data_IF_121809508369
#
_entry.id   IF_121809508369
#
_cell.length_a   1.000
_cell.length_b   1.000
_cell.length_c   1.000
_cell.angle_alpha   90.00
_cell.angle_beta   90.00
_cell.angle_gamma   90.00
#
_symmetry.space_group_name_H-M   'P 1'
#
loop_
_entity.id
_entity.type
_entity.pdbx_description
1 polymer ?
#
# COMPACT_ATOMS: atom_id res chain seq x y z
N UNK A 1 25.66 -14.12 -8.27
CA UNK A 1 26.44 -14.33 -9.14
C UNK A 1 26.56 -16.25 -9.59
N UNK A 2 26.62 -16.92 -10.44
CA UNK A 2 26.78 -18.01 -10.68
C UNK A 2 28.46 -17.72 -11.36
N UNK A 3 29.42 -18.09 -10.84
CA UNK A 3 30.96 -18.54 -11.41
C UNK A 3 31.29 -19.58 -12.40
N UNK A 4 30.31 -20.74 -12.63
CA UNK A 4 30.26 -21.57 -13.59
C UNK A 4 30.05 -21.26 -14.59
N UNK A 5 29.61 -19.84 -15.27
CA UNK A 5 29.29 -19.78 -16.52
C UNK A 5 30.24 -18.44 -17.10
N UNK A 6 30.69 -17.75 -18.01
CA UNK A 6 31.68 -16.74 -18.78
C UNK A 6 30.79 -15.72 -18.76
N UNK A 7 30.91 -14.75 -18.25
CA UNK A 7 30.12 -13.75 -18.11
C UNK A 7 30.03 -13.03 -20.06
N UNK A 8 30.84 -13.20 -20.51
CA UNK A 8 30.55 -12.91 -22.31
C UNK A 8 29.80 -13.83 -23.14
N UNK A 9 29.63 -15.23 -22.56
CA UNK A 9 28.92 -15.85 -22.81
C UNK A 9 27.13 -16.06 -22.83
N UNK A 10 27.06 -15.76 -21.25
CA UNK A 10 25.68 -15.32 -20.89
C UNK A 10 25.83 -14.60 -19.77
N UNK A 11 25.44 -13.34 -19.83
CA UNK A 11 25.99 -12.34 -18.67
C UNK A 11 24.51 -12.39 -17.97
N UNK A 12 23.66 -13.00 -18.24
CA UNK A 12 21.85 -13.22 -17.21
C UNK A 12 22.75 -13.75 -16.33
N UNK A 13 22.38 -15.25 -16.98
CA UNK A 13 23.32 -16.79 -15.91
C UNK A 13 24.43 -16.86 -15.31
N UNK A 14 25.50 -15.45 -15.59
CA UNK A 14 26.30 -15.52 -14.90
C UNK A 14 26.29 -14.31 -13.27
N UNK A 15 25.45 -13.28 -14.08
CA UNK A 15 24.72 -12.52 -12.61
C UNK A 15 23.78 -12.69 -11.63
N UNK A 16 22.57 -13.44 -12.32
CA UNK A 16 21.73 -14.03 -11.89
C UNK A 16 21.57 -15.13 -11.59
N UNK A 17 22.16 -16.30 -12.28
CA UNK A 17 22.16 -17.63 -11.93
C UNK A 17 22.27 -18.48 -10.52
N UNK A 18 22.86 -17.03 -10.07
CA UNK A 18 22.87 -17.99 -8.63
C UNK A 18 22.18 -17.71 -7.75
N UNK A 19 21.11 -16.47 -7.89
CA UNK A 19 19.93 -16.09 -7.09
C UNK A 19 18.74 -17.28 -7.42
N UNK A 20 18.97 -16.89 -9.06
CA UNK A 20 17.76 -17.98 -9.45
C UNK A 20 18.03 -19.57 -8.92
N UNK A 21 19.02 -20.01 -8.71
CA UNK A 21 19.10 -21.20 -7.86
C UNK A 21 18.92 -21.68 -6.90
N UNK A 22 18.78 -20.46 -5.81
CA UNK A 22 18.42 -20.27 -4.70
C UNK A 22 17.06 -19.97 -4.41
N UNK A 23 16.22 -19.07 -5.30
CA UNK A 23 15.18 -18.52 -5.18
C UNK A 23 13.97 -19.20 -5.98
N UNK A 24 13.43 -20.16 -5.30
CA UNK A 24 12.59 -21.27 -6.01
C UNK A 24 11.31 -20.33 -5.99
N UNK A 25 10.24 -19.75 -6.78
CA UNK A 25 9.14 -19.19 -6.96
C UNK A 25 8.10 -19.88 -6.02
N UNK A 26 7.49 -18.96 -5.31
CA UNK A 26 6.42 -19.34 -4.06
C UNK A 26 5.14 -20.06 -4.96
N UNK A 27 4.57 -21.63 -4.66
CA UNK A 27 3.11 -21.62 -5.11
C UNK A 27 2.27 -20.68 -5.00
N UNK A 28 2.15 -19.30 -4.39
CA UNK A 28 1.41 -18.36 -3.97
C UNK A 28 1.31 -17.03 -4.99
N UNK A 29 2.86 -17.49 -5.84
CA UNK A 29 3.53 -15.97 -6.55
C UNK A 29 3.71 -16.63 -8.13
N UNK A 30 3.42 -15.73 -8.67
CA UNK A 30 3.72 -15.82 -10.69
C UNK A 30 4.88 -15.37 -10.63
N UNK A 31 5.85 -14.23 -9.90
CA UNK A 31 7.03 -14.15 -10.00
C UNK A 31 7.76 -13.53 -8.32
N UNK A 32 9.08 -14.19 -8.26
CA UNK A 32 9.55 -13.92 -7.08
C UNK A 32 11.05 -12.76 -7.34
N UNK A 33 11.31 -11.70 -6.84
CA UNK A 33 12.32 -11.02 -6.57
C UNK A 33 12.42 -10.38 -5.52
N UNK A 34 13.43 -9.22 -5.33
CA UNK A 34 13.64 -8.53 -3.76
C UNK A 34 12.85 -7.88 -3.30
N UNK A 35 12.29 -7.11 -4.16
CA UNK A 35 10.72 -6.61 -4.26
C UNK A 35 9.56 -7.32 -3.18
N UNK A 36 9.55 -8.74 -3.88
CA UNK A 36 8.40 -9.33 -3.21
C UNK A 36 9.30 -10.34 -1.81
N UNK A 37 10.43 -10.45 -1.15
CA UNK A 37 11.22 -10.36 -0.11
C UNK A 37 10.78 -9.35 0.22
N UNK A 38 11.17 -8.52 0.47
CA UNK A 38 10.63 -7.06 1.47
C UNK A 38 9.24 -6.75 1.34
N UNK A 39 8.40 -7.05 0.46
CA UNK A 39 7.05 -7.51 0.86
C UNK A 39 6.70 -8.18 1.70
N UNK A 40 7.07 -9.47 1.92
CA UNK A 40 6.69 -10.54 2.92
C UNK A 40 7.74 -10.21 4.03
N UNK A 41 8.38 -9.60 4.13
CA UNK A 41 8.78 -9.00 5.53
C UNK A 41 8.31 -7.90 5.97
N UNK A 42 7.63 -6.94 5.31
CA UNK A 42 6.96 -6.06 5.69
C UNK A 42 5.36 -6.12 6.35
N UNK A 43 5.11 -7.81 5.29
CA UNK A 43 3.58 -8.03 5.76
C UNK A 43 4.09 -8.67 7.33
N UNK A 44 5.22 -9.74 7.28
CA UNK A 44 5.30 -10.21 8.36
C UNK A 44 5.42 -8.73 9.70
N UNK A 45 6.16 -7.62 9.51
CA UNK A 45 5.79 -6.82 10.23
C UNK A 45 4.80 -5.86 10.79
N UNK A 46 4.00 -6.25 9.42
CA UNK A 46 2.95 -5.96 9.91
C UNK A 46 1.39 -7.04 10.40
N UNK A 47 2.24 -8.23 10.83
CA UNK A 47 1.45 -9.27 11.41
C UNK A 47 1.92 -9.23 12.99
N UNK A 48 3.35 -8.67 12.82
CA UNK A 48 4.12 -8.84 14.11
C UNK A 48 4.06 -8.87 15.81
N UNK A 49 3.35 -9.87 16.24
CA UNK A 49 3.81 -9.91 17.79
C UNK A 49 3.53 -9.13 18.62
N UNK A 50 3.57 -7.93 18.73
CA UNK A 50 2.99 -6.91 20.08
C UNK A 50 1.62 -6.48 19.42
N UNK A 51 1.43 -6.08 17.58
CA UNK A 51 0.24 -5.62 17.55
C UNK A 51 -1.19 -6.64 17.21
N UNK A 52 -1.85 -6.33 18.54
CA UNK A 52 -3.57 -6.32 18.47
C UNK A 52 -3.89 -5.19 18.03
N UNK A 53 -4.99 -4.59 16.99
CA UNK A 53 -5.93 -3.58 17.30
C UNK A 53 -5.87 -2.83 18.76
N UNK A 54 -6.34 -4.12 19.86
CA UNK A 54 -6.75 -3.78 21.22
C UNK A 54 -5.31 -3.23 21.97
N UNK A 55 -4.19 -3.45 21.93
CA UNK A 55 -2.97 -3.15 22.16
C UNK A 55 -2.70 -1.55 21.66
N UNK A 56 -2.71 -1.36 20.49
CA UNK A 56 -2.59 0.09 19.73
C UNK A 56 -3.78 1.03 19.97
N UNK A 57 -4.65 0.67 20.35
CA UNK A 57 -6.10 1.50 20.37
C UNK A 57 -6.29 1.39 22.25
N UNK A 58 -5.67 0.60 22.96
CA UNK A 58 -5.31 0.77 24.16
C UNK A 58 -4.21 2.01 24.11
N UNK A 59 -3.37 1.77 23.53
CA UNK A 59 -2.44 2.86 23.98
C UNK A 59 -2.19 4.67 23.28
N UNK A 60 -3.01 4.61 22.75
CA UNK A 60 -3.97 5.68 22.03
C UNK A 60 -5.10 6.14 22.97
N UNK A 61 -5.55 4.72 24.09
CA UNK A 61 -6.70 5.45 24.91
C UNK A 61 -6.24 6.33 26.18
N UNK A 62 -5.00 5.03 26.48
CA UNK A 62 -4.14 5.68 27.69
C UNK A 62 -3.39 6.62 27.56
N UNK A 63 -3.26 7.23 26.50
CA UNK A 63 -2.22 8.32 26.36
C UNK A 63 -2.88 9.76 26.18
N UNK A 64 -4.19 9.49 25.21
CA UNK A 64 -4.65 10.80 25.10
C UNK A 64 -6.50 10.96 25.16
N UNK A 65 -6.38 9.87 25.99
CA UNK A 65 -7.91 10.43 26.63
C UNK A 65 -9.41 11.05 26.51
N UNK A 66 -9.31 11.27 25.01
CA UNK A 66 -10.18 11.31 23.91
C UNK A 66 -10.65 9.53 23.65
N UNK A 67 -11.79 9.35 23.84
CA UNK A 67 -12.31 8.31 23.21
C UNK A 67 -12.70 8.08 21.62
N UNK A 68 -11.58 7.46 21.09
CA UNK A 68 -11.82 6.81 20.16
C UNK A 68 -13.04 5.38 20.27
N UNK A 69 -14.01 5.69 19.79
CA UNK A 69 -15.20 4.98 20.48
C UNK A 69 -14.79 3.56 19.31
N UNK A 70 -14.33 2.30 19.83
CA UNK A 70 -14.33 0.79 19.47
C UNK A 70 -14.91 0.14 20.72
N UNK A 71 -16.08 -0.08 20.87
CA UNK A 71 -16.32 -0.72 21.95
C UNK A 71 -16.17 -2.10 21.76
N UNK A 72 -15.50 -3.12 22.20
CA UNK A 72 -14.99 -4.38 22.06
C UNK A 72 -15.72 -4.64 23.71
N UNK A 73 -16.81 -5.99 23.05
CA UNK A 73 -17.17 -6.47 24.27
C UNK A 73 -16.65 -7.71 24.45
N UNK A 74 -15.73 -8.52 25.61
CA UNK A 74 -15.18 -10.05 25.60
C UNK A 74 -16.26 -10.54 26.29
N UNK A 75 -16.90 -11.57 25.39
CA UNK A 75 -17.72 -12.33 25.63
C UNK A 75 -16.24 -13.51 26.97
N UNK A 76 -17.10 -13.48 28.21
CA UNK A 76 -16.14 -14.57 29.18
C UNK A 76 -16.81 -15.90 28.55
N UNK A 77 -16.02 -16.74 28.03
CA UNK A 77 -15.81 -18.24 28.81
C UNK A 77 -14.67 -19.05 27.25
N UNK A 78 -13.22 -18.38 27.32
CA UNK A 78 -12.84 -19.58 27.63
C UNK A 78 -11.05 -19.78 28.08
N UNK A 79 -11.05 -20.04 28.82
CA UNK A 79 -10.10 -20.66 29.82
C UNK A 79 -8.78 -21.42 29.17
N UNK A 80 -7.82 -20.25 28.48
CA UNK A 80 -6.72 -21.17 28.19
C UNK A 80 -6.72 -20.85 26.26
N UNK A 81 -6.44 -20.04 26.00
CA UNK A 81 -6.53 -19.94 24.03
C UNK A 81 -5.59 -18.89 23.91
N UNK A 82 -4.23 -19.42 23.84
CA UNK A 82 -3.28 -18.68 23.54
C UNK A 82 -2.59 -18.45 22.02
N UNK A 83 -4.30 -19.07 21.31
CA UNK A 83 -3.67 -18.11 19.73
C UNK A 83 -5.18 -17.58 19.29
N UNK A 84 -4.95 -16.38 18.97
CA UNK A 84 -6.18 -15.95 18.32
C UNK A 84 -5.83 -15.46 16.69
N UNK A 85 -6.34 -16.68 16.25
CA UNK A 85 -6.43 -16.94 14.64
C UNK A 85 -7.80 -17.22 14.31
N UNK A 86 -7.94 -17.23 13.12
CA UNK A 86 -9.47 -17.83 12.94
C UNK A 86 -10.88 -16.82 12.76
N UNK A 87 -10.94 -15.46 12.11
CA UNK A 87 -12.36 -16.39 11.16
C UNK A 87 -11.83 -15.61 9.70
N UNK A 88 -11.01 -14.78 8.65
CA UNK A 88 -11.64 -14.44 7.66
C UNK A 88 -11.30 -15.49 6.35
N UNK A 89 -11.24 -16.72 6.66
CA UNK A 89 -11.65 -17.80 5.24
C UNK A 89 -13.18 -17.90 5.48
N UNK A 90 -14.26 -18.22 6.55
CA UNK A 90 -15.29 -17.90 6.29
C UNK A 90 -15.96 -16.77 5.82
N UNK A 91 -15.50 -15.70 6.68
CA UNK A 91 -15.92 -13.97 6.09
C UNK A 91 -15.70 -14.02 4.43
N UNK A 92 -14.80 -14.21 3.63
CA UNK A 92 -15.13 -14.58 1.90
C UNK A 92 -15.73 -15.01 1.27
N UNK A 93 -16.25 -16.33 2.04
CA UNK A 93 -16.84 -17.11 1.40
C UNK A 93 -18.30 -16.71 2.05
N UNK A 94 -18.42 -15.74 3.20
CA UNK A 94 -19.95 -15.59 3.87
C UNK A 94 -20.06 -14.49 2.96
N UNK A 95 -18.99 -13.82 2.48
CA UNK A 95 -18.99 -12.37 1.75
C UNK A 95 -20.06 -12.39 0.83
N UNK A 96 -19.38 -13.76 0.20
CA UNK A 96 -19.91 -14.02 -1.70
C UNK A 96 -21.27 -14.61 -1.39
N UNK A 97 -21.85 -15.18 -0.44
CA UNK A 97 -22.85 -15.75 -0.08
C UNK A 97 -23.82 -14.51 0.05
N UNK A 98 -23.45 -13.29 1.02
CA UNK A 98 -24.02 -12.30 1.80
C UNK A 98 -24.70 -11.24 0.09
N UNK A 99 -23.70 -11.33 -0.69
CA UNK A 99 -23.37 -10.76 -2.06
C UNK A 99 -24.31 -11.56 -3.06
N UNK A 100 -24.53 -13.03 -3.22
CA UNK A 100 -25.43 -13.84 -4.04
C UNK A 100 -26.75 -13.73 -3.50
N UNK A 101 -26.70 -13.51 -2.08
CA UNK A 101 -28.29 -13.17 -1.36
C UNK A 101 -28.93 -12.06 -1.34
N UNK A 102 -28.21 -11.07 -1.63
CA UNK A 102 -28.59 -9.66 -1.71
C UNK A 102 -29.02 -9.55 -3.46
N UNK A 103 -28.05 -9.83 -4.26
CA UNK A 103 -28.49 -10.08 -5.74
C UNK A 103 -29.79 -11.08 -6.16
N UNK A 104 -30.07 -11.86 -5.71
CA UNK A 104 -31.22 -12.64 -5.17
C UNK A 104 -32.36 -11.67 -4.86
N UNK A 105 -32.20 -11.66 -3.93
CA UNK A 105 -33.30 -10.27 -3.17
C UNK A 105 -33.69 -9.35 -3.98
N UNK A 106 -33.10 -8.74 -5.00
CA UNK A 106 -32.85 -7.79 -6.20
C UNK A 106 -33.84 -8.32 -6.63
N UNK A 107 -33.08 -9.10 -7.32
CA UNK A 107 -33.86 -9.89 -9.03
C UNK A 107 -35.27 -10.56 -7.81
N UNK A 108 -35.61 -10.90 -6.84
CA UNK A 108 -36.52 -11.64 -6.59
C UNK A 108 -36.95 -13.39 -6.66
N UNK A 109 -35.66 -13.68 -6.56
CA UNK A 109 -35.23 -14.93 -7.34
C UNK A 109 -34.99 -15.63 -5.80
N UNK A 110 -35.49 -17.63 -5.83
CA UNK A 110 -35.37 -18.11 -4.69
C UNK A 110 -33.92 -18.02 -3.69
N UNK A 111 -33.97 -18.06 -2.58
CA UNK A 111 -33.44 -17.96 -2.00
C UNK A 111 -33.06 -19.47 -0.81
N UNK A 112 -32.32 -20.09 -0.75
CA UNK A 112 -31.60 -21.20 -0.25
C UNK A 112 -30.14 -21.04 -0.34
N UNK A 113 -30.30 -20.89 1.15
CA UNK A 113 -29.04 -21.08 1.94
C UNK A 113 -28.10 -21.95 1.31
N UNK A 114 -28.39 -23.34 1.48
CA UNK A 114 -27.50 -24.61 1.38
C UNK A 114 -27.09 -24.49 -0.37
N UNK A 115 -27.87 -24.37 -0.61
CA UNK A 115 -27.49 -23.94 -2.49
C UNK A 115 -26.60 -22.69 -2.71
N UNK A 116 -26.82 -22.02 -2.51
CA UNK A 116 -26.33 -20.47 -2.28
C UNK A 116 -24.50 -20.91 -1.56
N UNK A 117 -24.47 -21.31 -0.53
CA UNK A 117 -23.43 -22.24 -0.13
C UNK A 117 -22.50 -23.01 -1.19
N UNK A 118 -23.26 -23.93 -1.46
CA UNK A 118 -22.61 -25.12 -2.15
C UNK A 118 -22.05 -24.10 -3.44
N UNK A 119 -23.15 -23.55 -4.43
CA UNK A 119 -22.84 -22.51 -5.42
C UNK A 119 -21.18 -21.17 -5.13
N UNK A 120 -21.02 -21.04 -3.89
CA UNK A 120 -20.52 -19.78 -3.84
C UNK A 120 -19.14 -20.64 -3.20
N UNK A 121 -18.77 -21.93 -3.11
CA UNK A 121 -17.66 -22.98 -2.98
C UNK A 121 -17.53 -23.29 -4.17
N UNK A 122 -18.07 -23.42 -4.86
CA UNK A 122 -17.84 -23.64 -6.44
C UNK A 122 -17.20 -22.64 -7.27
N UNK A 123 -17.84 -21.45 -6.83
CA UNK A 123 -16.88 -20.01 -7.74
C UNK A 123 -15.50 -19.89 -7.01
N UNK A 124 -15.54 -20.42 -5.74
CA UNK A 124 -13.97 -20.19 -4.83
C UNK A 124 -12.98 -20.88 -5.69
N UNK A 125 -13.71 -22.48 -5.68
CA UNK A 125 -12.89 -23.74 -6.76
C UNK A 125 -12.77 -22.86 -7.93
N UNK A 126 -13.23 -22.40 -8.53
CA UNK A 126 -13.10 -21.72 -10.05
C UNK A 126 -12.25 -20.54 -9.68
N UNK A 127 -12.30 -19.64 -8.93
CA UNK A 127 -11.24 -19.11 -9.14
C UNK A 127 -10.03 -18.91 -8.64
N UNK A 128 -9.60 -20.40 -8.10
CA UNK A 128 -8.37 -20.75 -8.04
C UNK A 128 -8.08 -21.37 -9.10
N UNK A 129 -8.78 -22.06 -10.30
CA UNK A 129 -8.26 -23.01 -10.83
C UNK A 129 -8.38 -21.51 -12.28
N UNK A 130 -8.84 -20.58 -12.49
CA UNK A 130 -8.48 -19.06 -13.16
C UNK A 130 -7.05 -18.87 -12.74
N UNK A 131 -7.14 -18.80 -11.15
CA UNK A 131 -5.68 -18.45 -10.56
C UNK A 131 -4.58 -18.93 -11.42
N UNK A 132 -4.29 -20.79 -11.35
CA UNK A 132 -3.95 -21.71 -11.71
C UNK A 132 -2.96 -20.99 -13.44
N UNK A 133 -4.62 -21.24 -13.87
CA UNK A 133 -4.34 -20.93 -15.40
C UNK A 133 -3.76 -19.97 -15.86
N UNK A 134 -4.37 -18.75 -15.18
CA UNK A 134 -3.21 -17.13 -15.34
C UNK A 134 -2.16 -17.04 -15.14
N UNK A 135 -2.17 -17.34 -14.18
CA UNK A 135 -0.23 -16.80 -13.03
C UNK A 135 0.66 -18.02 -12.55
N UNK A 136 -0.16 -19.12 -12.71
CA UNK A 136 0.60 -20.01 -12.56
C UNK A 136 0.51 -20.51 -10.93
N UNK A 137 -0.31 -19.52 -10.25
CA UNK A 137 -0.40 -20.37 -9.01
C UNK A 137 -1.31 -21.00 -8.26
N UNK A 138 -0.76 -22.16 -7.51
CA UNK A 138 -1.63 -23.22 -7.23
C UNK A 138 -2.40 -23.38 -5.65
N UNK A 139 -1.62 -22.08 -5.19
CA UNK A 139 -2.43 -21.69 -3.73
C UNK A 139 -2.56 -19.98 -3.27
N UNK A 140 -3.66 -20.61 -2.70
CA UNK A 140 -3.56 -18.76 -2.15
C UNK A 140 -2.85 -17.95 -0.90
N UNK A 141 -2.80 -16.66 -1.32
CA UNK A 141 -1.96 -15.97 -0.11
C UNK A 141 -2.44 -16.30 1.34
N UNK A 142 -1.58 -17.09 2.42
CA UNK A 142 -2.34 -16.93 3.67
C UNK A 142 -3.18 -15.72 4.20
N UNK A 143 -4.59 -15.68 4.85
CA UNK A 143 -5.35 -15.05 5.14
C UNK A 143 -4.87 -13.80 6.25
N UNK A 144 -4.49 -13.96 7.09
CA UNK A 144 -3.63 -12.75 7.81
C UNK A 144 -2.95 -11.79 6.80
N UNK A 145 -2.00 -12.44 5.63
CA UNK A 145 -1.25 -11.18 4.41
C UNK A 145 -2.53 -10.54 3.82
N UNK A 146 -3.65 -10.95 3.55
CA UNK A 146 -4.67 -10.46 2.98
C UNK A 146 -5.37 -9.14 3.89
N UNK A 147 -5.66 -9.40 4.95
CA UNK A 147 -6.58 -8.75 6.03
C UNK A 147 -5.29 -7.60 5.97
N UNK A 148 -3.48 -8.02 6.71
CA UNK A 148 -2.82 -7.02 6.67
C UNK A 148 -2.76 -5.78 5.48
N UNK A 149 -2.76 -6.78 4.17
CA UNK A 149 -2.78 -5.45 2.81
C UNK A 149 -4.22 -4.83 2.36
N UNK A 150 -5.34 -5.37 3.05
CA UNK A 150 -5.91 -4.30 3.45
C UNK A 150 -6.55 -3.53 3.97
N UNK A 151 -5.79 -3.97 5.04
CA UNK A 151 -6.19 -2.62 6.38
C UNK A 151 -5.37 -1.50 5.71
N UNK A 152 -4.15 -1.92 5.01
CA UNK A 152 -3.41 -1.31 4.79
C UNK A 152 -3.36 -0.37 3.91
N UNK A 153 -4.00 -0.80 2.38
CA UNK A 153 -4.45 -0.38 1.60
C UNK A 153 -6.05 1.19 1.55
N UNK A 154 -6.63 0.20 2.55
CA UNK A 154 -7.88 1.26 3.53
C UNK A 154 -6.93 2.41 4.67
N UNK A 155 -6.32 2.07 5.23
CA UNK A 155 -5.95 3.03 6.43
C UNK A 155 -4.52 3.08 6.27
N UNK A 156 -4.15 3.72 5.22
CA UNK A 156 -2.45 3.70 4.69
C UNK A 156 -1.44 4.71 5.30
N UNK A 157 -1.88 6.09 5.97
CA UNK A 157 -1.27 6.56 6.98
C UNK A 157 -1.25 6.03 8.06
N UNK A 158 -2.74 5.25 8.87
CA UNK A 158 -2.83 4.76 10.29
C UNK A 158 -1.52 3.71 10.45
N UNK A 159 -1.88 2.78 9.14
CA UNK A 159 -0.66 1.53 9.27
C UNK A 159 0.68 2.27 8.85
N UNK A 160 0.80 3.10 7.94
CA UNK A 160 2.43 3.80 7.32
C UNK A 160 2.77 4.09 9.15
N UNK A 161 2.30 4.89 10.05
CA UNK A 161 2.60 5.67 11.52
C UNK A 161 2.86 4.48 11.83
N UNK A 162 2.11 3.29 12.04
CA UNK A 162 2.65 2.16 12.75
C UNK A 162 3.79 1.19 12.49
N UNK A 163 3.51 1.26 10.85
CA UNK A 163 5.23 0.55 10.48
C UNK A 163 6.57 1.50 10.54
N UNK A 164 6.63 3.04 10.50
CA UNK A 164 7.73 3.72 10.40
C UNK A 164 8.06 3.80 12.16
N UNK A 165 7.27 3.96 13.27
CA UNK A 165 7.47 3.41 14.80
C UNK A 165 7.73 1.94 15.50
N UNK A 166 7.66 1.45 14.07
CA UNK A 166 8.40 -0.20 14.47
C UNK A 166 9.64 -0.47 13.47
N UNK A 167 9.94 -0.15 12.45
CA UNK A 167 10.51 -0.71 11.57
C UNK A 167 11.61 0.75 10.73
N UNK A 168 11.13 1.88 10.65
CA UNK A 168 11.91 2.92 10.37
C UNK A 168 12.60 3.96 11.03
N UNK A 169 14.17 3.89 10.31
CA UNK A 169 15.28 4.59 11.74
C UNK A 169 14.70 5.82 10.16
N UNK A 170 15.04 7.21 11.09
CA UNK A 170 14.62 8.18 11.12
C UNK A 170 16.10 9.20 10.25
N UNK A 171 17.16 8.46 10.12
CA UNK A 171 18.04 8.73 9.85
C UNK A 171 18.39 8.40 8.63
N UNK A 172 17.56 7.57 7.91
CA UNK A 172 17.88 6.83 6.92
C UNK A 172 17.04 7.80 5.76
N UNK A 173 16.42 9.57 6.03
CA UNK A 173 15.56 10.06 5.43
C UNK A 173 16.92 11.08 4.97
N UNK A 174 17.57 11.54 5.82
CA UNK A 174 18.97 12.78 5.12
C UNK A 174 19.80 11.98 4.55
N UNK A 175 20.00 10.65 4.54
CA UNK A 175 21.31 10.27 3.31
C UNK A 175 20.32 10.44 1.95
N UNK A 176 19.06 9.50 2.42
CA UNK A 176 18.25 9.20 0.97
C UNK A 176 18.15 11.00 -0.10
N UNK A 177 17.72 11.40 1.13
CA UNK A 177 17.66 13.21 0.72
C UNK A 177 19.14 13.38 -0.42
N UNK A 178 20.43 13.09 0.29
CA UNK A 178 21.20 13.69 -0.25
C UNK A 178 21.68 12.71 -1.68
N UNK A 179 21.18 11.07 -1.69
CA UNK A 179 21.10 10.86 -2.82
C UNK A 179 20.71 11.05 -4.14
N UNK A 180 18.92 11.68 -3.87
CA UNK A 180 18.32 12.20 -4.85
C UNK A 180 18.68 13.32 -5.16
N UNK A 181 19.48 14.48 -3.97
CA UNK A 181 20.05 15.74 -5.32
C UNK A 181 21.34 15.11 -5.61
N UNK A 182 22.19 14.48 -5.51
CA UNK A 182 23.72 13.96 -6.14
C UNK A 182 22.79 12.97 -7.99
N UNK A 183 21.80 12.26 -7.79
CA UNK A 183 21.22 11.83 -9.14
C UNK A 183 20.19 12.75 -9.81
N UNK A 184 19.73 13.55 -9.14
CA UNK A 184 18.74 14.89 -9.98
C UNK A 184 20.18 15.69 -10.88
N UNK A 185 21.51 16.20 -9.75
CA UNK A 185 22.74 16.95 -10.37
C UNK A 185 22.57 16.18 -11.60
N UNK A 186 23.38 14.64 -11.77
CA UNK A 186 23.86 13.98 -12.26
C UNK A 186 22.68 13.91 -14.57
N UNK A 187 21.78 13.44 -13.43
CA UNK A 187 20.63 13.81 -14.96
C UNK A 187 21.01 15.34 -15.26
N UNK A 188 20.76 16.12 -14.73
CA UNK A 188 20.79 17.55 -15.41
C UNK A 188 22.34 17.69 -16.63
N UNK A 189 22.96 17.12 -15.80
CA UNK A 189 24.73 17.52 -16.34
C UNK A 189 24.57 16.35 -17.33
N UNK A 190 23.87 15.26 -17.71
CA UNK A 190 23.72 14.00 -18.86
C UNK A 190 22.39 15.16 -20.08
N UNK A 191 22.00 16.02 -19.37
CA UNK A 191 21.45 16.29 -20.82
C UNK A 191 22.51 17.33 -21.83
N UNK A 192 23.37 17.98 -20.99
CA UNK A 192 24.89 18.94 -22.05
C UNK A 192 25.19 17.52 -23.05
N UNK A 193 25.82 16.05 -22.47
CA UNK A 193 26.04 15.49 -23.63
C UNK A 193 24.82 14.88 -24.85
N UNK A 194 23.60 14.97 -24.34
CA UNK A 194 22.25 14.61 -25.61
C UNK A 194 22.92 15.26 -26.73
N UNK A 195 23.20 14.53 -27.85
CA UNK A 195 23.64 14.88 -28.80
C UNK A 195 22.08 14.91 -30.06
N UNK A 196 20.67 14.38 -29.67
CA UNK A 196 19.59 14.43 -30.35
C UNK A 196 19.03 15.75 -29.77
N UNK A 197 18.68 16.24 -28.40
CA UNK A 197 17.84 17.12 -28.22
C UNK A 197 18.38 18.67 -28.88
N UNK A 198 17.88 19.63 -29.07
CA UNK A 198 18.46 21.05 -29.08
C UNK A 198 18.27 21.58 -27.86
N UNK A 199 18.97 22.81 -27.41
CA UNK A 199 19.58 23.39 -26.61
C UNK A 199 17.80 24.22 -25.87
N UNK A 200 17.18 24.15 -26.49
CA UNK A 200 15.23 25.19 -26.18
C UNK A 200 15.31 24.01 -25.28
N UNK A 201 14.91 22.68 -25.81
CA UNK A 201 14.13 21.21 -25.22
C UNK A 201 14.76 21.06 -24.10
N UNK A 202 16.64 21.03 -23.90
CA UNK A 202 17.57 20.97 -22.86
C UNK A 202 16.82 21.79 -21.84
N UNK A 203 16.68 22.97 -21.87
CA UNK A 203 16.66 23.72 -20.73
C UNK A 203 15.37 23.67 -19.86
N UNK A 204 14.15 23.67 -21.16
CA UNK A 204 12.85 22.76 -20.53
C UNK A 204 13.22 21.60 -19.71
N UNK A 205 14.06 20.31 -19.77
CA UNK A 205 14.23 19.30 -19.51
C UNK A 205 14.79 19.70 -17.58
N UNK A 206 15.66 20.56 -17.87
CA UNK A 206 16.18 21.31 -16.93
C UNK A 206 15.27 21.70 -16.16
N UNK A 207 14.60 22.48 -16.35
CA UNK A 207 13.39 23.27 -15.71
C UNK A 207 12.45 22.71 -14.65
N UNK A 208 11.71 21.35 -15.56
CA UNK A 208 11.16 20.29 -15.09
C UNK A 208 12.26 19.25 -14.05
N UNK A 209 13.22 19.07 -14.32
CA UNK A 209 14.19 18.04 -13.09
C UNK A 209 13.78 19.09 -11.67
N UNK A 210 14.41 19.94 -11.94
CA UNK A 210 14.96 21.05 -10.77
C UNK A 210 13.18 20.91 -10.05
N UNK A 211 12.40 20.98 -10.65
CA UNK A 211 10.79 21.14 -10.26
C UNK A 211 10.38 20.59 -9.69
N UNK A 212 11.12 18.93 -9.52
CA UNK A 212 10.62 17.58 -9.11
C UNK A 212 10.60 17.65 -7.60
N UNK A 213 9.30 17.52 -6.89
CA UNK A 213 8.83 17.45 -6.04
C UNK A 213 9.00 15.98 -4.86
N UNK A 214 10.45 15.78 -3.94
CA UNK A 214 10.31 14.81 -3.70
C UNK A 214 9.95 14.48 -2.25
N UNK A 215 8.98 13.41 -2.09
CA UNK A 215 8.79 12.63 -0.90
C UNK A 215 9.65 11.26 0.01
N UNK A 216 9.86 11.18 0.62
CA UNK A 216 10.79 10.40 1.58
C UNK A 216 10.29 9.48 2.47
N UNK A 217 10.29 8.73 3.10
CA UNK A 217 9.76 7.92 4.14
C UNK A 217 8.45 7.62 4.58
N UNK A 218 8.23 8.85 4.75
CA UNK A 218 6.29 9.46 5.09
C UNK A 218 6.16 10.47 5.25
N UNK A 219 4.98 11.23 5.56
CA UNK A 219 4.50 12.30 5.57
C UNK A 219 4.86 12.39 7.58
N UNK A 220 5.22 14.04 7.71
CA UNK A 220 5.97 13.96 8.93
C UNK A 220 4.59 14.34 10.19
N UNK A 221 3.24 14.46 9.90
CA UNK A 221 1.71 14.70 10.15
C UNK A 221 1.73 13.77 10.63
N UNK A 222 1.51 12.51 10.03
CA UNK A 222 0.82 10.89 10.63
C UNK A 222 1.25 10.93 12.00
N UNK A 223 3.07 10.98 12.06
CA UNK A 223 3.42 10.77 13.70
C UNK A 223 3.25 11.84 14.66
N UNK A 224 2.90 13.29 13.77
CA UNK A 224 2.77 14.61 14.72
C UNK A 224 1.67 15.46 15.13
N UNK A 225 0.59 14.83 14.08
CA UNK A 225 -0.64 15.61 13.85
C UNK A 225 -1.62 14.35 14.69
N UNK A 226 -1.99 14.10 15.45
CA UNK A 226 -3.04 12.72 15.97
C UNK A 226 -4.59 13.31 15.62
N UNK A 227 -4.57 14.96 15.82
CA UNK A 227 -6.11 15.05 15.04
C UNK A 227 -5.84 14.95 13.72
N UNK A 228 -5.24 15.47 12.90
CA UNK A 228 -5.10 15.41 11.32
C UNK A 228 -5.37 13.94 10.85
N UNK A 229 -5.03 12.79 11.42
CA UNK A 229 -4.83 11.76 11.02
C UNK A 229 -5.93 10.92 11.78
N UNK A 230 -6.71 10.78 12.80
CA UNK A 230 -8.05 10.71 13.22
C UNK A 230 -8.91 11.38 12.69
N UNK A 231 -9.35 12.82 12.14
CA UNK A 231 -9.96 13.49 11.23
C UNK A 231 -9.94 12.90 9.46
N UNK A 232 -8.89 12.37 9.23
CA UNK A 232 -8.87 11.69 7.92
C UNK A 232 -10.05 10.37 8.06
N UNK A 233 -10.48 9.86 8.82
CA UNK A 233 -11.17 8.44 8.88
C UNK A 233 -12.77 9.00 9.62
N UNK A 234 -13.01 10.46 9.76
CA UNK A 234 -14.17 11.21 10.23
C UNK A 234 -14.95 11.80 9.01
N UNK A 235 -15.70 11.37 7.66
CA UNK A 235 -16.59 12.00 7.08
C UNK A 235 -17.87 13.11 7.44
N UNK A 236 -17.75 14.17 6.76
CA UNK A 236 -19.09 14.64 7.09
C UNK A 236 -19.99 14.73 5.92
N UNK A 237 -21.22 14.59 5.58
CA UNK A 237 -22.02 14.42 4.92
C UNK A 237 -23.36 15.40 4.91
N UNK A 238 -23.75 15.58 3.68
CA UNK A 238 -25.27 16.40 3.57
C UNK A 238 -26.14 15.48 3.04
N UNK A 239 -27.26 15.07 4.36
CA UNK A 239 -28.32 13.99 3.77
C UNK A 239 -28.84 14.71 2.33
N UNK A 240 -28.90 14.17 1.21
CA UNK A 240 -29.65 14.93 0.05
C UNK A 240 -30.99 14.73 0.13
N UNK A 241 -31.59 13.75 0.58
CA UNK A 241 -32.83 13.52 1.39
C UNK A 241 -33.21 14.95 2.10
N UNK A 242 -32.83 16.30 2.78
CA UNK A 242 -33.12 17.09 3.04
C UNK A 242 -32.50 17.79 2.67
N UNK A 243 -33.00 18.47 1.90
CA UNK A 243 -32.38 19.81 1.35
C UNK A 243 -33.57 20.67 1.36
N UNK A 244 -34.78 20.37 1.80
CA UNK A 244 -36.06 21.46 2.21
C UNK A 244 -35.94 21.74 3.71
N UNK A 245 -34.65 21.39 4.59
CA UNK A 245 -34.69 21.56 6.01
C UNK A 245 -33.92 23.03 6.21
N UNK A 246 -34.17 23.60 6.77
CA UNK A 246 -33.08 24.87 7.39
C UNK A 246 -33.28 25.05 9.03
N UNK A 247 -31.88 24.27 9.56
CA UNK A 247 -30.99 24.71 8.93
C UNK A 247 -30.35 22.96 8.67
N UNK A 248 -29.53 22.72 7.31
CA UNK A 248 -29.27 21.50 6.93
C UNK A 248 -28.50 20.64 8.06
N UNK A 249 -28.92 19.68 8.10
CA UNK A 249 -28.69 18.63 8.98
C UNK A 249 -27.28 17.98 8.76
N UNK A 250 -26.49 17.92 8.94
CA UNK A 250 -25.17 17.36 8.44
C UNK A 250 -24.81 16.67 9.73
N UNK A 251 -24.71 14.97 8.94
CA UNK A 251 -25.00 13.52 9.29
C UNK A 251 -23.08 13.53 9.24
N UNK A 252 -22.04 13.18 10.90
CA UNK A 252 -20.79 12.81 10.70
C UNK A 252 -20.88 11.04 10.27
N UNK A 253 -20.56 10.93 9.19
CA UNK A 253 -20.61 9.08 8.20
C UNK A 253 -18.91 8.97 9.27
N UNK A 254 -18.92 8.88 10.06
CA UNK A 254 -17.43 7.73 10.51
C UNK A 254 -17.16 6.73 10.32
N UNK A 255 -16.25 6.48 9.49
CA UNK A 255 -15.80 4.63 9.73
C UNK A 255 -15.83 4.33 10.93
N UNK A 256 -16.62 3.48 11.08
CA UNK A 256 -17.67 2.90 12.30
C UNK A 256 -17.13 0.97 11.79
N UNK A 257 -16.60 0.90 12.26
CA UNK A 257 -16.14 -1.22 12.16
C UNK A 257 -16.45 -1.96 13.31
N UNK A 258 -17.29 -2.94 12.82
CA UNK A 258 -17.42 -4.26 13.37
C UNK A 258 -16.54 -5.13 13.21
N UNK A 259 -16.72 -5.88 14.44
CA UNK A 259 -15.56 -7.14 14.23
C UNK A 259 -15.98 -8.25 13.42
N UNK A 260 -17.72 -8.51 13.84
CA UNK A 260 -17.90 -9.62 13.13
C UNK A 260 -19.12 -9.25 11.93
N UNK A 261 -19.13 -7.74 10.98
CA UNK A 261 -19.78 -7.28 9.91
C UNK A 261 -18.30 -6.89 8.86
N UNK A 262 -17.63 -7.87 8.75
CA UNK A 262 -16.63 -7.84 7.76
C UNK A 262 -16.66 -7.13 6.17
N UNK A 263 -18.12 -7.98 6.02
CA UNK A 263 -18.54 -7.39 4.67
C UNK A 263 -19.20 -5.64 4.68
N UNK A 264 -20.07 -5.39 5.72
CA UNK A 264 -20.32 -3.96 5.93
C UNK A 264 -19.12 -2.87 6.08
N UNK A 265 -18.21 -3.36 6.46
CA UNK A 265 -16.88 -2.85 6.87
C UNK A 265 -16.18 -2.33 5.42
N UNK A 266 -16.28 -3.26 4.54
CA UNK A 266 -15.71 -3.30 3.25
C UNK A 266 -16.56 -2.58 2.58
N UNK A 267 -18.00 -2.34 2.50
CA UNK A 267 -18.98 -1.66 1.98
C UNK A 267 -18.67 -0.24 2.10
N UNK A 268 -18.58 -0.28 3.62
CA UNK A 268 -18.50 1.19 4.22
C UNK A 268 -17.20 1.99 3.36
N UNK A 269 -16.11 0.87 3.29
CA UNK A 269 -14.81 1.62 2.85
C UNK A 269 -14.84 1.89 1.72
N UNK A 270 -15.50 1.16 0.59
CA UNK A 270 -16.06 1.81 -0.86
C UNK A 270 -16.84 3.06 -1.09
N UNK A 271 -17.34 3.12 0.06
CA UNK A 271 -18.82 4.55 -0.17
C UNK A 271 -17.80 5.51 0.08
N UNK A 272 -16.83 5.43 1.56
CA UNK A 272 -15.94 6.61 1.80
C UNK A 272 -15.14 7.06 0.75
N UNK A 273 -14.33 6.01 0.63
CA UNK A 273 -13.53 6.35 -0.53
C UNK A 273 -14.24 6.84 -1.80
N UNK A 274 -15.01 6.43 -1.99
CA UNK A 274 -15.85 6.98 -3.75
C UNK A 274 -15.94 8.34 -3.56
N UNK A 275 -16.95 8.67 -1.62
CA UNK A 275 -17.29 9.99 -1.85
C UNK A 275 -16.21 10.90 -1.82
N UNK A 276 -15.00 10.32 -1.21
CA UNK A 276 -14.25 11.62 -1.13
C UNK A 276 -13.57 12.02 -2.34
N UNK A 277 -13.60 11.00 -3.18
CA UNK A 277 -13.06 11.36 -4.65
C UNK A 277 -13.75 12.55 -5.39
N UNK A 278 -14.97 11.94 -4.84
CA UNK A 278 -16.10 12.86 -5.50
C UNK A 278 -16.57 14.38 -5.31
N UNK A 279 -15.79 14.18 -4.29
CA UNK A 279 -15.94 15.94 -3.03
C UNK A 279 -15.00 16.84 -3.89
N UNK A 280 -13.67 16.00 -4.47
CA UNK A 280 -12.54 16.71 -4.80
C UNK A 280 -12.50 17.07 -6.06
N UNK A 281 -13.75 17.09 -7.17
CA UNK A 281 -14.34 17.37 -8.49
C UNK A 281 -14.36 18.85 -8.62
N UNK A 282 -14.73 19.37 -7.25
CA UNK A 282 -14.44 21.12 -7.09
C UNK A 282 -13.45 21.66 -6.18
N UNK A 283 -12.55 20.95 -5.22
CA UNK A 283 -11.33 21.42 -4.80
C UNK A 283 -10.48 21.54 -5.44
N UNK A 284 -9.40 22.30 -5.41
CA UNK A 284 -8.22 22.44 -5.99
C UNK A 284 -7.21 21.28 -5.34
N UNK A 285 -6.56 20.68 -6.59
CA UNK A 285 -5.63 19.79 -6.34
C UNK A 285 -4.88 20.45 -5.61
N UNK A 286 -4.35 19.42 -4.23
CA UNK A 286 -3.50 19.36 -3.21
C UNK A 286 -1.96 18.95 -3.47
N UNK A 287 -1.60 19.65 -4.23
CA UNK A 287 -0.23 19.29 -4.50
C UNK A 287 1.41 18.39 -3.40
N UNK A 288 0.52 18.93 -2.33
CA UNK A 288 1.45 18.41 -1.40
C UNK A 288 1.41 16.79 -0.79
N UNK A 289 -0.21 16.46 -0.97
CA UNK A 289 -0.99 15.42 -0.87
C UNK A 289 0.63 13.89 -1.37
N UNK A 290 0.43 12.98 -0.31
CA UNK A 290 1.56 12.06 -1.20
C UNK A 290 0.71 11.03 -2.12
N UNK A 291 1.49 10.20 -3.28
CA UNK A 291 0.62 9.55 -4.04
C UNK A 291 0.71 8.02 -3.24
N UNK A 292 1.34 7.89 -2.15
CA UNK A 292 1.33 6.64 -1.66
C UNK A 292 1.14 6.71 -0.10
N UNK A 293 1.34 5.30 0.51
CA UNK A 293 1.70 5.63 2.08
C UNK A 293 2.98 5.03 2.26
N UNK A 294 3.01 5.27 3.45
CA UNK A 294 4.80 4.81 3.52
C UNK A 294 5.15 3.62 3.95
N UNK A 295 4.09 2.52 4.28
CA UNK A 295 4.16 0.76 4.62
C UNK A 295 4.09 0.13 2.75
N UNK A 296 4.76 0.60 1.99
CA UNK A 296 4.84 -0.03 0.72
C UNK A 296 5.94 0.00 -0.08
N UNK A 297 6.71 -1.00 -0.29
CA UNK A 297 7.72 -1.75 -0.95
C UNK A 297 7.66 -1.62 -2.50
N UNK A 298 7.80 -0.25 -2.82
CA UNK A 298 7.70 0.11 -4.63
C UNK A 298 8.14 2.21 -3.87
N UNK A 299 8.61 2.14 -5.17
CA UNK A 299 8.86 3.49 -6.01
C UNK A 299 7.82 4.02 -6.73
N UNK A 300 7.63 5.16 -6.49
CA UNK A 300 6.49 6.20 -7.57
C UNK A 300 6.90 7.24 -8.11
N UNK A 301 6.42 7.58 -9.59
CA UNK A 301 6.44 9.17 -9.93
C UNK A 301 4.94 9.55 -10.49
N UNK A 302 4.57 11.25 -10.09
CA UNK A 302 3.51 11.33 -10.64
C UNK A 302 3.44 12.27 -11.21
N UNK A 303 3.04 12.09 -12.75
CA UNK A 303 3.15 13.24 -14.04
C UNK A 303 2.67 14.63 -13.81
N UNK A 304 1.02 14.30 -13.35
CA UNK A 304 0.40 15.60 -12.56
C UNK A 304 1.10 16.36 -11.79
N UNK A 305 1.68 15.69 -10.18
CA UNK A 305 2.43 16.25 -9.51
C UNK A 305 3.58 16.94 -9.68
N UNK A 306 4.35 16.27 -10.14
CA UNK A 306 5.74 16.39 -10.99
C UNK A 306 6.63 15.92 -9.59
N UNK A 307 5.77 14.68 -8.93
CA UNK A 307 6.41 14.32 -7.61
C UNK A 307 7.11 12.56 -7.79
N UNK A 308 8.12 12.83 -7.17
CA UNK A 308 8.66 11.47 -6.88
C UNK A 308 8.49 10.75 -5.40
N UNK A 309 8.07 9.42 -5.00
CA UNK A 309 8.15 8.87 -3.60
C UNK A 309 8.49 7.79 -3.72
N UNK A 310 9.35 7.74 -2.02
CA UNK A 310 10.10 6.82 -1.88
C UNK A 310 9.33 6.16 -0.38
N UNK A 311 8.72 5.37 -0.24
CA UNK A 311 8.26 5.25 1.15
C UNK A 311 8.91 4.28 1.77
N UNK A 312 8.70 4.48 3.45
CA UNK A 312 9.97 4.39 4.30
C UNK A 312 9.95 2.71 3.91
N UNK A 313 8.66 1.48 3.53
CA UNK A 313 9.15 0.27 3.17
C UNK A 313 10.26 -0.39 2.06
N UNK A 314 10.79 0.69 1.09
CA UNK A 314 11.86 0.33 0.00
C UNK A 314 12.92 0.65 0.48
N UNK A 315 12.85 1.74 1.70
CA UNK A 315 14.45 2.09 2.22
C UNK A 315 14.90 0.99 3.41
N UNK A 316 15.44 -0.17 2.86
CA UNK A 316 15.48 -1.30 3.71
C UNK A 316 16.39 -2.30 2.95
N UNK A 317 17.28 -2.94 3.09
CA UNK A 317 18.08 -3.70 2.29
C UNK A 317 17.23 -4.62 1.82
N UNK A 318 17.59 -5.31 0.30
CA UNK A 318 18.68 -4.83 -0.30
C UNK A 318 18.89 -3.50 -1.01
N UNK A 319 17.83 -2.59 -1.06
CA UNK A 319 18.29 -1.69 -1.72
C UNK A 319 18.96 -0.22 -0.83
N UNK A 320 18.73 -0.29 0.03
CA UNK A 320 19.26 0.50 1.35
C UNK A 320 19.37 0.26 2.47
N UNK A 321 20.71 0.58 3.05
CA UNK A 321 21.17 0.89 4.43
C UNK A 321 22.35 2.08 4.66
N UNK A 322 22.11 2.68 5.48
CA UNK A 322 22.99 3.87 5.89
C UNK A 322 24.38 2.89 6.23
N UNK A 323 24.45 1.49 6.62
CA UNK A 323 25.76 1.05 7.21
C UNK A 323 26.20 0.34 6.07
N UNK A 324 25.32 -0.16 5.08
CA UNK A 324 26.04 -0.68 3.64
C UNK A 324 26.85 0.26 2.87
N UNK A 325 27.72 -0.71 2.02
CA UNK A 325 28.79 0.16 0.95
C UNK A 325 27.79 1.14 0.26
N UNK A 326 28.27 2.58 -0.39
CA UNK A 326 27.57 3.36 -1.14
C UNK A 326 27.45 2.52 -2.36
N UNK A 327 28.16 1.56 -3.33
CA UNK A 327 27.64 0.94 -4.42
C UNK A 327 26.81 0.00 -4.35
N UNK A 328 26.40 -0.44 -3.32
CA UNK A 328 25.12 -1.03 -3.12
C UNK A 328 23.75 -0.53 -2.77
N UNK A 329 24.06 1.03 -2.04
CA UNK A 329 22.76 1.75 -2.15
C UNK A 329 22.82 2.40 -3.37
N UNK A 330 23.71 2.67 -4.04
CA UNK A 330 23.98 3.43 -5.77
C UNK A 330 23.06 2.60 -6.40
N UNK A 331 23.59 1.19 -6.33
CA UNK A 331 23.01 0.15 -7.39
C UNK A 331 21.70 -0.72 -7.10
N UNK A 332 21.36 -0.13 -5.76
CA UNK A 332 19.97 -0.57 -5.15
C UNK A 332 18.64 0.49 -5.62
N UNK A 333 18.91 1.16 -4.15
CA UNK A 333 17.97 2.34 -4.59
C UNK A 333 18.42 3.63 -5.26
N UNK A 334 19.86 4.28 -5.72
CA UNK A 334 20.25 4.93 -6.41
C UNK A 334 19.79 4.91 -7.89
N UNK A 335 19.43 3.39 -8.35
CA UNK A 335 19.09 3.13 -9.12
C UNK A 335 17.33 3.17 -9.65
N UNK A 336 16.76 3.14 -8.21
CA UNK A 336 15.46 3.07 -8.50
C UNK A 336 15.06 4.84 -8.27
N UNK A 337 15.72 5.81 -7.66
CA UNK A 337 15.61 6.88 -7.76
C UNK A 337 15.63 7.25 -8.86
N UNK A 338 16.69 7.16 -9.86
CA UNK A 338 17.04 7.11 -11.42
C UNK A 338 15.89 6.61 -12.37
N UNK A 339 15.08 5.63 -11.85
CA UNK A 339 14.19 5.71 -12.09
C UNK A 339 13.04 5.99 -12.10
N UNK A 340 12.73 6.94 -11.13
CA UNK A 340 11.45 7.40 -10.71
C UNK A 340 11.69 9.19 -11.18
N UNK A 341 13.01 9.94 -11.65
CA UNK A 341 13.31 10.47 -11.93
C UNK A 341 12.94 10.61 -13.34
N UNK A 342 13.29 9.73 -14.02
CA UNK A 342 13.31 9.62 -15.60
C UNK A 342 11.84 9.37 -15.98
N UNK A 343 11.46 8.46 -15.15
CA UNK A 343 9.33 8.68 -15.74
C UNK A 343 9.38 10.45 -15.37
N UNK A 344 9.67 11.27 -15.37
CA UNK A 344 9.44 12.55 -15.78
C UNK A 344 9.55 13.09 -17.01
N UNK A 345 10.06 12.32 -17.66
CA UNK A 345 10.53 12.53 -19.12
C UNK A 345 10.75 11.40 -20.19
N UNK A 346 9.65 9.84 -19.27
CA UNK A 346 9.67 8.88 -20.79
C UNK A 346 8.52 9.77 -21.66
N UNK A 347 8.08 8.60 -22.23
CA UNK A 347 6.79 8.65 -23.61
C UNK A 347 5.20 9.47 -23.13
N UNK A 348 4.78 8.93 -21.87
CA UNK A 348 3.98 10.04 -21.08
C UNK A 348 4.29 11.08 -20.54
N UNK A 349 5.41 10.97 -19.53
CA UNK A 349 5.91 11.70 -18.63
C UNK A 349 6.57 13.00 -19.34
N UNK A 350 7.23 13.11 -20.41
CA UNK A 350 7.74 13.91 -21.24
C UNK A 350 7.65 15.73 -20.84
N UNK A 351 8.18 16.51 -21.66
CA UNK A 351 8.15 18.08 -21.21
C UNK A 351 7.27 18.25 -22.87
#
# INVERSE_FOLDING_TARGET
MDASVEPCTDFFKYACGGWLKRNVIPETSSRYSNFDILRDELEVILKGTSWTAEKSIAQLNSKYGKKVLINFFVGTDDKNSTHHIIHACTAYVDFMISVARLIRQEERLPIDENQLSLEMNKVMELEKEIANALYGTTSETATWRRCANYVNGNMENAVGRLYVEAAFAGESKHVVEDLIAQIREVFIQTLDDLTWMDAETKKKAEEKALAIKERIGYPDDIISNDNKLNNEYLEQYCDDAVINISPPIFYLMQLTYKEDEYFENIIQNLKFSQSKQLKKLREKVDKDEWISGAAVVNAFYSSGRNQIVFPAGILQPPFFSARQSNSLNYGGIGMVIGHEITHGFDDNGKV
#
